data_IF_426118504730
#
_entry.id   IF_426118504730
#
_cell.length_a   1.000
_cell.length_b   1.000
_cell.length_c   1.000
_cell.angle_alpha   90.00
_cell.angle_beta   90.00
_cell.angle_gamma   90.00
#
_symmetry.space_group_name_H-M   'P 1'
#
loop_
_entity.id
_entity.type
_entity.pdbx_description
1 polymer ?
#
# COMPACT_ATOMS: atom_id res chain seq x y z
N UNK A 1 21.28 -21.98 12.06
CA UNK A 1 21.79 -20.80 12.74
C UNK A 1 20.24 -20.30 13.18
N UNK A 2 19.66 -19.51 12.12
CA UNK A 2 18.25 -19.19 12.84
C UNK A 2 16.91 -19.85 12.32
N UNK A 3 16.01 -20.08 13.01
CA UNK A 3 15.21 -20.88 12.42
C UNK A 3 13.57 -19.43 12.89
N UNK A 4 12.98 -19.98 12.23
CA UNK A 4 11.50 -18.87 12.18
C UNK A 4 10.33 -19.62 12.59
N UNK A 5 9.02 -18.74 12.78
CA UNK A 5 7.88 -19.25 12.71
C UNK A 5 6.86 -18.06 12.65
N UNK A 6 6.11 -18.23 12.36
CA UNK A 6 5.21 -17.22 11.59
C UNK A 6 3.55 -17.96 12.35
N UNK A 7 3.30 -17.22 12.41
CA UNK A 7 2.24 -16.31 13.07
C UNK A 7 1.18 -15.26 12.51
N UNK A 8 -0.27 -15.79 12.40
CA UNK A 8 -1.26 -14.93 11.66
C UNK A 8 -2.05 -14.13 12.51
N UNK A 9 -2.41 -12.75 12.21
CA UNK A 9 -2.52 -11.62 13.17
C UNK A 9 -4.23 -11.62 12.10
N UNK A 10 -5.58 -11.64 13.06
CA UNK A 10 -6.76 -11.98 12.39
C UNK A 10 -7.45 -10.40 12.51
N UNK A 11 -6.66 -9.59 13.17
CA UNK A 11 -7.46 -8.22 13.53
C UNK A 11 -6.04 -6.58 13.04
N UNK A 12 -5.64 -7.28 11.58
CA UNK A 12 -4.82 -6.27 10.54
C UNK A 12 -5.49 -5.74 9.75
N UNK A 13 -5.28 -4.50 9.31
CA UNK A 13 -5.75 -3.90 8.45
C UNK A 13 -5.03 -3.27 7.16
N UNK A 14 -5.46 -4.20 5.85
CA UNK A 14 -4.78 -3.93 4.56
C UNK A 14 -5.58 -2.81 3.51
N UNK A 15 -4.98 -2.81 2.42
CA UNK A 15 -5.86 -2.08 1.22
C UNK A 15 -6.37 -3.06 0.49
N UNK A 16 -7.78 -2.80 0.27
CA UNK A 16 -8.42 -3.85 -0.56
C UNK A 16 -7.79 -3.84 -1.74
N UNK A 17 -7.81 -5.45 -1.77
CA UNK A 17 -7.41 -5.51 -3.35
C UNK A 17 -8.49 -5.01 -4.38
N UNK A 18 -8.02 -5.06 -5.94
CA UNK A 18 -8.62 -4.04 -6.63
C UNK A 18 -9.52 -5.76 -7.40
N UNK A 19 -10.80 -5.92 -6.50
CA UNK A 19 -11.37 -6.85 -7.38
C UNK A 19 -11.53 -6.51 -8.84
N UNK A 20 -11.66 -7.30 -9.76
CA UNK A 20 -12.05 -7.11 -11.16
C UNK A 20 -13.24 -6.82 -11.83
N UNK A 21 -13.33 -5.67 -11.27
CA UNK A 21 -14.93 -4.83 -11.67
C UNK A 21 -15.61 -5.31 -13.19
N UNK A 22 -16.33 -6.43 -12.57
CA UNK A 22 -17.18 -6.89 -13.61
C UNK A 22 -18.14 -5.62 -13.93
N UNK A 23 -17.57 -4.84 -14.63
CA UNK A 23 -18.57 -3.79 -15.31
C UNK A 23 -19.55 -3.89 -16.08
N UNK A 24 -20.91 -4.40 -15.63
CA UNK A 24 -21.93 -4.08 -16.52
C UNK A 24 -21.82 -2.20 -16.98
N UNK A 25 -21.81 -2.44 -17.93
CA UNK A 25 -21.51 -1.00 -19.11
C UNK A 25 -22.86 -0.56 -19.01
N UNK A 26 -23.01 1.21 -18.54
CA UNK A 26 -24.86 1.37 -18.85
C UNK A 26 -25.22 1.05 -20.18
N UNK A 27 -26.68 0.37 -20.18
CA UNK A 27 -26.90 0.03 -21.64
C UNK A 27 -27.49 0.94 -22.05
N UNK A 28 -27.77 2.10 -22.19
CA UNK A 28 -28.77 3.06 -22.78
C UNK A 28 -27.81 4.50 -22.85
N UNK A 29 -27.95 4.73 -23.61
CA UNK A 29 -27.63 6.35 -23.64
C UNK A 29 -29.09 7.40 -23.26
N UNK A 30 -29.06 8.25 -22.92
CA UNK A 30 -30.44 9.07 -22.54
C UNK A 30 -30.04 10.01 -24.13
N UNK A 31 -31.20 10.16 -24.81
CA UNK A 31 -31.04 11.17 -25.29
C UNK A 31 -32.24 12.27 -24.89
N UNK A 32 -31.05 14.02 -24.58
CA UNK A 32 -31.53 14.81 -24.02
C UNK A 32 -32.73 15.91 -24.65
N UNK A 33 -33.79 15.90 -24.30
CA UNK A 33 -35.24 16.84 -25.17
C UNK A 33 -34.71 18.09 -24.74
N UNK A 34 -35.30 18.50 -25.88
CA UNK A 34 -35.62 19.97 -26.30
C UNK A 34 -36.23 20.64 -24.91
N UNK A 35 -36.77 19.95 -24.21
CA UNK A 35 -37.09 20.32 -22.93
C UNK A 35 -35.88 20.77 -21.60
N UNK A 36 -34.86 19.90 -21.61
CA UNK A 36 -33.53 19.39 -20.91
C UNK A 36 -32.65 20.42 -21.00
N UNK A 37 -32.42 21.22 -22.47
CA UNK A 37 -31.56 22.05 -23.02
C UNK A 37 -32.56 23.40 -22.65
N UNK A 38 -33.65 23.50 -22.55
CA UNK A 38 -33.90 24.89 -22.13
C UNK A 38 -34.21 24.80 -21.12
N UNK A 39 -34.27 24.25 -19.81
CA UNK A 39 -33.83 24.01 -18.48
C UNK A 39 -32.98 24.21 -18.38
N UNK A 40 -31.68 23.43 -18.66
CA UNK A 40 -30.32 24.32 -18.36
C UNK A 40 -30.15 25.36 -19.12
N UNK A 41 -30.41 26.01 -20.24
CA UNK A 41 -30.41 27.40 -20.25
C UNK A 41 -30.95 28.49 -19.47
N UNK A 42 -32.47 28.19 -18.79
CA UNK A 42 -33.06 28.99 -18.10
C UNK A 42 -32.06 29.41 -16.51
N UNK A 43 -31.37 27.77 -16.25
CA UNK A 43 -30.21 27.65 -14.60
C UNK A 43 -28.87 28.13 -14.97
N UNK A 44 -28.45 28.20 -16.35
CA UNK A 44 -27.51 29.18 -16.59
C UNK A 44 -27.70 30.66 -16.43
N UNK A 45 -28.48 30.93 -16.96
CA UNK A 45 -29.34 32.52 -16.93
C UNK A 45 -28.97 32.98 -15.58
N UNK A 46 -29.64 32.04 -14.58
CA UNK A 46 -30.58 32.32 -13.46
C UNK A 46 -28.97 32.40 -12.17
N UNK A 47 -27.80 31.58 -12.68
CA UNK A 47 -26.73 31.36 -12.15
C UNK A 47 -25.83 32.37 -12.59
N UNK A 48 -25.84 32.87 -13.99
CA UNK A 48 -25.08 34.03 -14.58
C UNK A 48 -25.57 35.36 -14.11
N UNK A 49 -26.54 35.37 -13.61
CA UNK A 49 -27.44 36.34 -12.79
C UNK A 49 -26.74 36.90 -11.32
N UNK A 50 -26.56 35.60 -10.64
CA UNK A 50 -26.28 35.48 -9.58
C UNK A 50 -25.12 35.64 -9.08
N UNK A 51 -23.93 35.30 -10.15
CA UNK A 51 -22.42 35.52 -10.11
C UNK A 51 -22.29 36.89 -10.40
N UNK A 52 -23.30 37.63 -11.53
CA UNK A 52 -23.17 38.96 -11.98
C UNK A 52 -23.55 40.36 -10.59
N UNK A 53 -24.90 39.49 -9.69
CA UNK A 53 -25.29 40.20 -8.31
C UNK A 53 -24.02 40.05 -7.72
N UNK A 54 -23.39 39.11 -6.86
CA UNK A 54 -22.30 38.70 -6.23
C UNK A 54 -21.43 39.54 -6.30
N UNK A 55 -20.69 39.61 -7.68
CA UNK A 55 -19.73 40.49 -7.59
C UNK A 55 -20.09 42.04 -7.97
N UNK A 56 -20.89 42.79 -8.19
CA UNK A 56 -21.54 44.04 -8.20
C UNK A 56 -21.79 44.27 -6.16
N UNK A 57 -22.24 43.26 -5.53
CA UNK A 57 -22.28 43.64 -4.16
C UNK A 57 -20.88 43.26 -3.23
N UNK A 58 -20.13 42.62 -3.73
CA UNK A 58 -18.24 41.99 -3.54
C UNK A 58 -17.54 43.49 -3.85
N UNK A 59 -17.79 44.19 -4.95
CA UNK A 59 -17.11 45.42 -5.35
C UNK A 59 -17.46 46.72 -4.62
N UNK A 60 -19.08 46.76 -4.42
CA UNK A 60 -19.39 47.78 -3.66
C UNK A 60 -18.95 47.26 -1.77
N UNK A 61 -18.93 46.49 -1.35
CA UNK A 61 -18.94 46.45 -0.18
C UNK A 61 -17.45 45.27 0.31
N UNK A 62 -16.01 45.75 -0.61
CA UNK A 62 -15.19 44.88 -0.58
C UNK A 62 -14.39 44.17 0.90
N UNK A 63 -15.27 44.79 2.46
CA UNK A 63 -14.88 43.84 3.66
C UNK A 63 -15.60 42.73 3.94
N UNK A 64 -17.01 41.94 2.95
CA UNK A 64 -17.99 41.51 3.44
C UNK A 64 -17.09 40.02 3.54
N UNK A 65 -16.69 39.59 2.13
CA UNK A 65 -16.24 38.28 1.75
C UNK A 65 -14.79 37.87 1.65
N UNK A 66 -14.15 37.66 2.89
CA UNK A 66 -12.99 37.36 2.92
C UNK A 66 -13.44 35.68 2.97
N UNK A 67 -13.05 34.90 1.80
CA UNK A 67 -12.83 34.11 1.13
C UNK A 67 -11.56 33.19 2.24
N UNK A 68 -11.91 32.23 2.94
CA UNK A 68 -10.65 31.35 2.92
C UNK A 68 -10.88 30.68 2.07
N UNK A 69 -9.19 30.27 1.13
CA UNK A 69 -9.55 29.31 0.55
C UNK A 69 -9.44 27.63 1.09
N UNK A 70 -10.07 27.10 1.21
CA UNK A 70 -10.85 25.47 2.01
C UNK A 70 -9.67 24.33 0.53
N UNK A 71 -8.31 24.23 0.32
CA UNK A 71 -7.90 23.28 -0.59
C UNK A 71 -8.85 22.06 -0.34
N UNK A 72 -9.48 21.36 -1.23
CA UNK A 72 -10.58 20.49 -0.81
C UNK A 72 -9.56 19.00 -1.22
N UNK A 73 -8.85 18.96 -0.28
CA UNK A 73 -8.07 17.58 -0.47
C UNK A 73 -9.08 16.44 -0.44
N UNK A 74 -8.36 15.58 -1.97
CA UNK A 74 -9.57 15.07 -2.58
C UNK A 74 -9.79 13.87 -1.69
N UNK A 75 -10.83 14.00 -0.52
CA UNK A 75 -11.21 12.29 0.12
C UNK A 75 -12.31 11.16 -0.61
N UNK A 76 -11.69 11.62 -2.10
CA UNK A 76 -13.05 10.52 -2.77
C UNK A 76 -11.84 9.45 -2.87
N UNK A 77 -10.37 9.57 -2.67
CA UNK A 77 -9.18 8.62 -3.22
C UNK A 77 -8.35 7.83 -1.65
N UNK A 78 -9.23 7.75 -0.49
CA UNK A 78 -8.86 6.85 0.18
C UNK A 78 -9.69 5.85 0.09
N UNK A 79 -9.00 4.27 -0.42
CA UNK A 79 -9.24 3.02 -0.18
C UNK A 79 -9.98 2.75 0.99
N UNK A 80 -11.13 2.44 1.56
CA UNK A 80 -11.63 2.11 2.82
C UNK A 80 -10.77 0.97 3.30
N UNK A 81 -9.77 1.16 3.98
CA UNK A 81 -8.80 0.38 4.34
C UNK A 81 -9.49 -1.16 4.83
N UNK A 82 -9.38 -2.31 4.91
CA UNK A 82 -10.47 -3.66 5.29
C UNK A 82 -9.57 -4.31 6.38
N UNK A 83 -9.84 -5.02 7.20
CA UNK A 83 -9.59 -5.84 8.00
C UNK A 83 -9.55 -6.86 7.26
N UNK A 84 -8.15 -7.95 7.53
CA UNK A 84 -7.60 -8.63 6.43
C UNK A 84 -6.92 -9.94 7.55
N UNK A 85 -6.34 -10.78 6.99
CA UNK A 85 -5.72 -11.60 7.51
C UNK A 85 -4.22 -11.67 7.33
N UNK A 86 -2.67 -10.82 8.67
CA UNK A 86 -1.78 -10.34 7.98
C UNK A 86 -0.88 -12.14 8.69
N UNK A 87 0.38 -12.37 7.70
CA UNK A 87 1.23 -13.38 7.99
C UNK A 87 2.07 -12.90 8.63
N UNK A 88 2.54 -12.55 10.23
CA UNK A 88 4.08 -12.59 10.11
C UNK A 88 4.81 -13.44 10.46
N UNK A 89 6.24 -13.22 10.01
CA UNK A 89 7.29 -14.51 10.23
C UNK A 89 8.19 -13.31 11.29
N UNK A 90 8.89 -14.47 12.23
CA UNK A 90 9.51 -14.24 13.24
C UNK A 90 10.96 -14.44 13.49
N UNK A 91 11.91 -13.99 12.87
CA UNK A 91 13.02 -14.77 13.10
C UNK A 91 13.94 -15.10 14.66
N UNK A 92 14.34 -16.10 14.99
CA UNK A 92 15.16 -16.28 16.21
C UNK A 92 15.94 -17.24 16.18
N UNK A 93 16.99 -17.39 17.31
CA UNK A 93 18.33 -18.65 17.29
C UNK A 93 17.95 -20.01 17.75
N UNK A 94 17.81 -20.51 16.57
CA UNK A 94 17.75 -22.33 16.35
C UNK A 94 18.43 -23.21 17.46
N UNK A 95 19.35 -22.91 17.71
CA UNK A 95 20.53 -23.34 18.18
C UNK A 95 21.60 -22.57 18.92
N UNK A 96 22.07 -23.06 20.46
CA UNK A 96 22.57 -22.31 21.14
C UNK A 96 24.22 -22.39 20.76
N UNK A 97 24.58 -23.19 20.32
CA UNK A 97 26.02 -22.93 19.29
C UNK A 97 26.91 -21.48 18.98
N UNK A 98 28.01 -21.63 19.07
CA UNK A 98 28.34 -20.39 19.72
C UNK A 98 29.33 -20.14 18.05
N UNK A 99 29.56 -20.83 17.36
CA UNK A 99 30.09 -20.80 15.81
C UNK A 99 29.73 -21.60 14.77
N UNK A 100 29.23 -21.23 13.85
CA UNK A 100 28.65 -21.75 12.51
C UNK A 100 29.98 -21.43 11.19
N UNK A 101 29.70 -22.92 10.21
CA UNK A 101 30.59 -22.13 9.24
C UNK A 101 29.57 -23.26 8.05
N UNK A 102 29.97 -22.37 6.83
CA UNK A 102 29.16 -23.75 6.03
C UNK A 102 29.73 -22.92 4.38
N UNK A 103 29.36 -23.53 3.45
CA UNK A 103 29.44 -23.28 2.09
C UNK A 103 28.52 -23.29 1.44
N UNK A 104 27.95 -21.99 1.05
CA UNK A 104 26.51 -21.44 0.05
C UNK A 104 26.83 -21.80 -1.60
N UNK A 105 26.56 -23.27 -1.99
CA UNK A 105 26.61 -24.01 -3.02
C UNK A 105 25.36 -23.01 -4.25
N UNK A 106 25.56 -22.50 -5.05
CA UNK A 106 25.06 -21.54 -6.18
C UNK A 106 25.14 -22.29 -7.40
N UNK A 107 24.38 -22.11 -8.13
CA UNK A 107 24.10 -23.37 -9.66
C UNK A 107 26.41 -22.95 -10.32
N UNK A 108 26.70 -22.00 -10.36
CA UNK A 108 28.05 -22.10 -11.02
C UNK A 108 29.40 -21.46 -10.22
N UNK A 109 29.23 -21.07 -8.87
CA UNK A 109 29.58 -20.68 -7.25
C UNK A 109 29.36 -21.04 -6.27
N UNK A 110 30.32 -21.07 -5.45
CA UNK A 110 30.37 -21.40 -3.95
C UNK A 110 30.64 -20.63 -3.13
N UNK A 111 29.98 -20.16 -1.80
CA UNK A 111 30.73 -18.98 -1.28
C UNK A 111 30.78 -19.65 -0.08
N UNK A 112 31.99 -19.53 0.61
CA UNK A 112 31.98 -19.88 1.88
C UNK A 112 31.72 -18.80 2.80
N UNK A 113 31.09 -19.51 3.76
CA UNK A 113 30.77 -18.39 5.01
C UNK A 113 31.13 -18.54 6.61
N UNK A 114 31.77 -18.21 7.20
CA UNK A 114 31.52 -18.05 8.66
C UNK A 114 31.09 -17.11 10.04
N UNK A 115 30.03 -17.27 10.62
CA UNK A 115 29.01 -16.60 11.47
C UNK A 115 29.33 -17.37 13.03
N UNK A 116 29.98 -16.01 13.82
CA UNK A 116 29.99 -16.05 15.44
C UNK A 116 29.02 -15.32 16.33
N UNK A 117 28.75 -15.64 17.35
CA UNK A 117 27.94 -15.02 18.10
C UNK A 117 28.92 -14.39 18.82
N UNK A 118 28.31 -13.18 19.36
CA UNK A 118 29.13 -12.58 20.04
C UNK A 118 28.73 -12.84 21.68
N UNK A 119 29.22 -12.91 22.32
CA UNK A 119 29.02 -13.74 23.85
C UNK A 119 28.49 -12.55 24.98
N UNK A 120 27.33 -12.61 25.45
CA UNK A 120 26.06 -12.26 25.85
C UNK A 120 25.94 -10.67 25.59
N UNK A 121 25.67 -11.21 24.77
CA UNK A 121 24.56 -10.50 23.27
C UNK A 121 23.79 -11.09 22.66
N UNK A 122 22.64 -10.17 21.82
CA UNK A 122 21.99 -11.08 20.67
C UNK A 122 22.58 -10.60 18.93
N UNK A 123 24.13 -10.53 19.15
CA UNK A 123 24.46 -9.91 17.89
C UNK A 123 25.14 -11.49 17.55
N UNK A 124 25.35 -11.34 16.09
CA UNK A 124 26.42 -12.20 15.65
C UNK A 124 27.28 -11.63 14.26
N UNK A 125 28.46 -12.21 14.60
CA UNK A 125 29.22 -11.13 13.15
C UNK A 125 29.59 -12.45 12.15
N UNK A 126 28.66 -12.22 10.86
CA UNK A 126 29.18 -13.13 9.57
C UNK A 126 29.86 -12.61 8.77
N UNK A 127 30.87 -13.56 8.65
CA UNK A 127 31.98 -12.98 7.41
C UNK A 127 31.48 -13.88 6.18
N UNK A 128 31.44 -13.73 4.97
CA UNK A 128 31.18 -13.92 3.91
C UNK A 128 31.93 -13.61 2.59
N UNK A 129 32.52 -14.94 1.65
CA UNK A 129 32.82 -13.87 0.28
C UNK A 129 32.04 -13.24 -0.20
N UNK A 130 32.81 -12.31 -0.83
CA UNK A 130 32.10 -11.22 -1.52
C UNK A 130 30.57 -11.60 -2.88
N UNK A 131 29.67 -10.54 -2.39
CA UNK A 131 28.58 -10.88 -3.57
C UNK A 131 29.16 -11.00 -4.95
N UNK A 132 30.08 -9.96 -5.36
CA UNK A 132 30.52 -9.87 -6.57
C UNK A 132 31.36 -10.83 -7.44
N UNK A 133 31.72 -12.10 -6.47
CA UNK A 133 32.30 -13.11 -7.26
C UNK A 133 31.29 -14.27 -7.44
N UNK A 134 29.95 -14.23 -7.41
CA UNK A 134 29.12 -14.45 -7.52
C UNK A 134 27.35 -14.15 -7.39
N UNK A 135 26.99 -13.73 -8.68
CA UNK A 135 26.10 -13.03 -8.94
C UNK A 135 24.98 -14.01 -9.26
N UNK A 136 25.21 -15.18 -9.78
CA UNK A 136 23.83 -15.62 -9.88
C UNK A 136 23.11 -16.40 -8.69
N UNK A 137 23.65 -16.27 -7.49
CA UNK A 137 22.82 -17.10 -6.29
C UNK A 137 21.66 -16.25 -6.15
N UNK A 138 20.87 -16.12 -6.45
CA UNK A 138 19.27 -16.06 -6.91
C UNK A 138 18.43 -16.62 -5.74
N UNK A 139 18.54 -16.11 -4.84
CA UNK A 139 17.34 -16.03 -3.73
C UNK A 139 16.18 -15.23 -3.99
N UNK A 140 15.16 -15.39 -4.06
CA UNK A 140 13.95 -14.66 -3.87
C UNK A 140 14.20 -13.86 -2.43
N UNK A 141 14.07 -12.79 -2.48
CA UNK A 141 14.82 -11.63 -1.69
C UNK A 141 13.53 -12.24 0.01
N UNK A 142 14.06 -12.50 1.16
CA UNK A 142 13.28 -13.15 2.24
C UNK A 142 12.95 -11.69 2.94
N UNK A 143 11.51 -11.40 2.74
CA UNK A 143 11.19 -10.22 3.62
C UNK A 143 10.61 -10.51 4.57
N UNK A 144 10.77 -9.58 5.78
CA UNK A 144 10.50 -9.59 6.82
C UNK A 144 9.43 -8.33 7.40
N UNK A 145 8.01 -8.74 6.72
CA UNK A 145 7.22 -7.79 7.44
C UNK A 145 5.59 -8.23 6.66
N UNK A 146 4.64 -7.76 7.94
CA UNK A 146 2.86 -8.18 7.89
C UNK A 146 2.88 -8.47 6.32
N UNK A 147 2.88 -9.47 5.59
CA UNK A 147 2.28 -9.26 4.30
C UNK A 147 0.71 -10.57 4.66
N UNK A 148 -0.11 -9.90 3.70
CA UNK A 148 -1.87 -10.17 3.70
C UNK A 148 -1.75 -11.52 3.18
N UNK A 149 -2.43 -12.64 3.76
CA UNK A 149 -2.59 -14.19 3.58
C UNK A 149 -4.25 -14.58 3.50
N UNK A 150 -4.28 -15.80 2.75
CA UNK A 150 -5.86 -16.17 3.14
C UNK A 150 -6.02 -16.82 4.16
N UNK A 151 -4.85 -17.16 5.23
CA UNK A 151 -5.03 -18.14 6.40
C UNK A 151 -5.17 -18.98 6.33
N UNK A 152 -5.11 -20.44 7.42
CA UNK A 152 -4.66 -21.37 7.45
C UNK A 152 -6.34 -21.58 6.81
N UNK A 153 -5.93 -23.28 5.84
CA UNK A 153 -7.02 -23.58 5.60
C UNK A 153 -8.36 -24.15 6.32
N UNK A 154 -9.26 -23.26 6.12
CA UNK A 154 -10.62 -23.82 7.31
C UNK A 154 -11.05 -25.39 6.74
N UNK A 155 -10.77 -25.93 5.81
CA UNK A 155 -11.13 -27.61 5.89
C UNK A 155 -10.28 -28.75 5.69
N UNK A 156 -8.89 -28.06 6.44
CA UNK A 156 -8.02 -29.46 7.25
C UNK A 156 -8.19 -29.32 8.61
#
# INVERSE_FOLDING_TARGET
MYAFNKSYDYQSVCDPEDEPKQGAGLRSINVPTIADILHLGWWASAAAWSILQQLVWGLTFPRFLGAVEVEEEDFSGFPSKQSCITVQTQYFFGSDDKSFNGILDCINCSRLFHAEKISNTNLVFIMSDSKELCHHCDTRPLMQAEKPDEGPNPCE
#
